data_IF_939241408400
#
_entry.id   IF_939241408400
#
_cell.length_a   1.000
_cell.length_b   1.000
_cell.length_c   1.000
_cell.angle_alpha   90.00
_cell.angle_beta   90.00
_cell.angle_gamma   90.00
#
_symmetry.space_group_name_H-M   'P 1'
#
loop_
_entity.id
_entity.type
_entity.pdbx_description
1 polymer ?
#
# COMPACT_ATOMS: atom_id res chain seq x y z
N UNK A 1 10.39 -1.49 -36.94
CA UNK A 1 12.22 -2.19 -36.51
C UNK A 1 13.45 -1.34 -37.36
N UNK A 2 13.25 -1.33 -38.65
CA UNK A 2 14.57 -1.05 -39.75
C UNK A 2 14.38 0.56 -39.48
N UNK A 3 13.87 1.23 -38.78
CA UNK A 3 13.77 2.45 -38.40
C UNK A 3 14.77 2.59 -37.02
N UNK A 4 14.69 1.87 -36.38
CA UNK A 4 15.55 2.27 -34.86
C UNK A 4 16.95 1.81 -35.32
N UNK A 5 17.30 2.28 -36.45
CA UNK A 5 19.00 1.86 -36.46
C UNK A 5 19.48 3.03 -37.08
N UNK A 6 19.27 4.24 -37.45
CA UNK A 6 19.78 4.79 -37.56
C UNK A 6 21.00 5.24 -37.24
N UNK A 7 22.14 5.24 -38.02
CA UNK A 7 23.80 5.47 -37.46
C UNK A 7 23.58 6.61 -36.58
N UNK A 8 24.66 6.05 -35.23
CA UNK A 8 24.44 7.16 -34.00
C UNK A 8 25.13 8.12 -34.76
N UNK A 9 26.39 7.67 -36.08
CA UNK A 9 27.38 9.24 -36.16
C UNK A 9 26.62 9.88 -37.16
N UNK A 10 25.23 9.72 -38.26
CA UNK A 10 24.44 10.75 -38.30
C UNK A 10 23.95 11.66 -37.82
N UNK A 11 23.28 11.24 -36.45
CA UNK A 11 22.46 11.85 -35.37
C UNK A 11 22.97 13.27 -35.18
N UNK A 12 24.42 13.47 -35.52
CA UNK A 12 25.13 14.68 -34.73
C UNK A 12 25.98 14.90 -36.20
N UNK A 13 26.11 16.53 -35.88
CA UNK A 13 27.23 17.32 -37.10
C UNK A 13 28.63 16.84 -36.82
N UNK A 14 28.92 16.84 -35.45
CA UNK A 14 30.73 16.30 -35.34
C UNK A 14 30.61 15.17 -35.57
N UNK A 15 32.07 14.66 -36.39
CA UNK A 15 32.15 13.03 -36.78
C UNK A 15 32.53 12.32 -34.97
N UNK A 16 31.94 11.04 -34.59
CA UNK A 16 32.11 10.35 -34.07
C UNK A 16 33.49 9.81 -33.14
N UNK A 17 33.77 9.73 -32.02
CA UNK A 17 35.61 10.39 -31.25
C UNK A 17 35.59 9.22 -30.24
N UNK A 18 34.32 8.26 -30.02
CA UNK A 18 34.35 7.35 -29.27
C UNK A 18 33.90 6.08 -30.33
N UNK A 19 34.63 4.74 -29.93
CA UNK A 19 34.04 3.60 -30.70
C UNK A 19 33.73 2.91 -29.01
N UNK A 20 32.40 2.33 -29.17
CA UNK A 20 31.69 1.46 -28.08
C UNK A 20 32.03 -0.18 -29.14
N UNK A 21 33.06 -1.38 -28.35
CA UNK A 21 32.93 -2.36 -28.40
C UNK A 21 31.84 -3.46 -27.72
N UNK A 22 31.03 -4.19 -28.44
CA UNK A 22 30.41 -5.14 -27.67
C UNK A 22 30.89 -6.30 -27.77
N UNK A 23 29.95 -7.81 -27.37
CA UNK A 23 30.14 -8.70 -26.95
C UNK A 23 30.57 -9.57 -28.40
N UNK A 24 30.10 -9.52 -29.27
CA UNK A 24 29.98 -9.97 -30.19
C UNK A 24 31.37 -9.51 -31.26
N UNK A 25 32.02 -8.42 -30.55
CA UNK A 25 33.12 -7.59 -31.67
C UNK A 25 32.89 -6.63 -32.62
N UNK A 26 31.28 -6.20 -32.71
CA UNK A 26 31.13 -4.98 -33.50
C UNK A 26 31.48 -4.13 -32.64
N UNK A 27 31.48 -2.98 -33.30
CA UNK A 27 32.16 -1.65 -32.95
C UNK A 27 30.90 -0.86 -33.94
N UNK A 28 30.67 0.08 -32.67
CA UNK A 28 29.35 1.23 -32.58
C UNK A 28 30.26 2.68 -32.45
N UNK A 29 29.91 3.56 -33.97
CA UNK A 29 30.75 5.06 -33.56
C UNK A 29 29.78 5.68 -32.80
N UNK A 30 30.11 6.38 -31.60
CA UNK A 30 29.64 7.19 -30.55
C UNK A 30 30.11 8.53 -30.45
N UNK A 31 29.66 9.48 -29.68
CA UNK A 31 30.00 10.65 -29.13
C UNK A 31 30.25 11.28 -27.61
N UNK A 32 31.44 11.41 -27.57
CA UNK A 32 32.18 11.12 -25.88
C UNK A 32 31.23 12.30 -25.26
N UNK A 33 30.88 13.15 -25.56
CA UNK A 33 30.14 14.27 -25.28
C UNK A 33 28.63 14.34 -24.38
N UNK A 34 27.81 13.16 -25.69
CA UNK A 34 26.61 12.28 -24.96
C UNK A 34 26.69 11.45 -24.48
N UNK A 35 27.72 10.89 -24.65
CA UNK A 35 27.62 9.41 -23.18
C UNK A 35 28.24 10.10 -21.72
N UNK A 36 29.09 11.22 -21.54
CA UNK A 36 29.23 11.36 -20.96
C UNK A 36 28.26 12.35 -19.97
N UNK A 37 27.72 13.38 -20.47
CA UNK A 37 26.65 14.06 -19.96
C UNK A 37 25.81 13.23 -19.29
N UNK A 38 25.06 11.62 -20.35
CA UNK A 38 23.51 11.11 -19.90
C UNK A 38 24.80 10.15 -19.10
N UNK A 39 25.72 9.45 -18.04
CA UNK A 39 26.09 8.96 -17.45
C UNK A 39 27.90 9.47 -17.52
N UNK A 40 27.77 9.29 -15.54
CA UNK A 40 29.06 9.58 -14.84
C UNK A 40 29.98 7.92 -14.85
N UNK A 41 29.48 7.25 -15.37
CA UNK A 41 30.53 5.85 -15.69
C UNK A 41 31.02 5.86 -16.77
N UNK A 42 30.36 6.21 -18.45
CA UNK A 42 30.83 6.57 -19.15
C UNK A 42 31.65 7.87 -19.17
N UNK A 43 31.34 9.20 -18.85
CA UNK A 43 32.42 10.33 -18.97
C UNK A 43 33.72 9.88 -18.34
N UNK A 44 33.71 9.25 -16.26
CA UNK A 44 34.38 8.70 -16.17
C UNK A 44 35.91 7.39 -17.04
N UNK A 45 35.40 6.64 -17.83
CA UNK A 45 35.62 5.81 -18.65
C UNK A 45 36.26 6.41 -19.95
N UNK A 46 35.42 7.44 -20.30
CA UNK A 46 36.47 8.54 -21.35
C UNK A 46 37.39 9.16 -20.92
N UNK A 47 37.25 9.81 -20.17
CA UNK A 47 38.80 10.45 -19.63
C UNK A 47 39.95 9.61 -18.89
N UNK A 48 39.26 8.03 -18.44
CA UNK A 48 40.20 7.56 -18.86
C UNK A 48 40.99 6.60 -19.77
N UNK A 49 39.89 6.08 -21.07
CA UNK A 49 40.45 5.78 -22.20
C UNK A 49 42.02 6.67 -23.02
N UNK A 50 41.59 8.42 -22.70
CA UNK A 50 42.04 9.48 -23.46
C UNK A 50 43.26 9.12 -22.70
N UNK A 51 43.40 9.14 -22.00
CA UNK A 51 45.14 9.30 -20.74
C UNK A 51 45.91 8.08 -21.51
N UNK A 52 45.21 7.04 -22.30
CA UNK A 52 46.11 5.76 -22.78
C UNK A 52 46.57 6.41 -24.32
N UNK A 53 47.92 6.17 -24.54
CA UNK A 53 48.07 6.21 -26.00
C UNK A 53 47.01 5.70 -27.53
N UNK A 54 45.97 6.01 -27.46
CA UNK A 54 45.07 4.83 -28.46
C UNK A 54 43.49 5.71 -28.45
N UNK A 55 43.33 5.35 -29.59
CA UNK A 55 41.86 6.13 -29.97
C UNK A 55 40.87 5.70 -28.49
N UNK A 56 39.81 6.49 -28.38
CA UNK A 56 38.84 6.09 -27.32
C UNK A 56 37.74 5.25 -27.69
N UNK A 57 38.44 3.58 -26.65
CA UNK A 57 37.63 2.76 -27.08
C UNK A 57 36.92 2.44 -25.76
N UNK A 58 35.59 1.92 -25.43
CA UNK A 58 34.58 1.88 -24.43
C UNK A 58 34.35 0.44 -24.92
N UNK A 59 34.25 -1.04 -23.49
CA UNK A 59 33.80 -2.15 -23.76
C UNK A 59 32.47 -2.11 -23.08
N UNK A 60 31.72 -2.70 -23.93
CA UNK A 60 30.36 -3.16 -23.39
C UNK A 60 29.61 -4.92 -23.62
N UNK A 61 30.48 -5.54 -22.53
CA UNK A 61 30.27 -6.27 -22.52
C UNK A 61 29.33 -7.39 -21.68
N UNK A 62 28.53 -8.95 -21.86
CA UNK A 62 27.25 -9.39 -21.40
C UNK A 62 26.17 -9.04 -21.59
N UNK A 63 25.78 -8.17 -22.71
CA UNK A 63 24.84 -7.64 -23.10
C UNK A 63 24.50 -7.98 -24.77
N UNK A 64 23.36 -8.68 -25.02
CA UNK A 64 23.77 -8.61 -26.94
C UNK A 64 23.61 -6.89 -27.24
N UNK A 65 24.54 -6.91 -28.77
CA UNK A 65 24.84 -5.56 -29.34
C UNK A 65 23.31 -4.99 -29.69
N UNK A 66 22.61 -5.55 -30.01
CA UNK A 66 20.53 -4.83 -30.33
C UNK A 66 20.56 -3.99 -29.43
N UNK A 67 20.72 -4.57 -28.01
CA UNK A 67 20.53 -4.06 -26.62
C UNK A 67 21.16 -3.23 -26.24
N UNK A 68 22.34 -3.19 -26.08
CA UNK A 68 23.46 -2.00 -26.56
C UNK A 68 23.25 -0.91 -26.90
N UNK A 69 22.92 -1.01 -28.35
CA UNK A 69 22.43 0.05 -29.77
C UNK A 69 21.33 0.76 -28.97
N UNK A 70 20.39 -0.31 -28.38
CA UNK A 70 18.78 0.26 -27.84
C UNK A 70 19.19 1.35 -26.89
N UNK A 71 20.19 1.03 -26.28
CA UNK A 71 20.94 1.23 -24.68
C UNK A 71 21.48 3.21 -24.97
N UNK A 72 22.51 3.06 -26.05
CA UNK A 72 22.83 4.27 -26.89
C UNK A 72 21.85 5.12 -27.64
N UNK A 73 20.52 4.29 -28.41
CA UNK A 73 19.66 5.55 -28.83
C UNK A 73 18.76 5.89 -27.68
N UNK A 74 18.24 5.76 -26.85
CA UNK A 74 17.89 5.95 -25.79
C UNK A 74 18.60 7.29 -25.17
N UNK A 75 20.22 7.07 -24.84
CA UNK A 75 20.29 8.05 -24.68
C UNK A 75 20.77 9.37 -25.31
N UNK A 76 20.99 9.02 -27.04
CA UNK A 76 20.93 10.14 -27.92
C UNK A 76 19.41 11.11 -28.25
N UNK A 77 18.28 10.05 -27.67
CA UNK A 77 17.32 10.67 -27.95
C UNK A 77 16.86 11.80 -26.24
N UNK A 78 17.58 11.40 -25.56
CA UNK A 78 17.40 11.30 -23.70
C UNK A 78 15.54 11.79 -23.88
N UNK A 79 15.54 10.48 -24.26
CA UNK A 79 13.75 9.90 -23.88
C UNK A 79 13.91 8.47 -24.03
N UNK A 80 12.68 7.72 -23.30
CA UNK A 80 12.39 6.99 -22.73
C UNK A 80 11.76 6.64 -23.86
N UNK A 81 11.89 5.92 -25.15
CA UNK A 81 10.58 5.09 -25.83
C UNK A 81 9.80 3.74 -25.19
N UNK A 82 9.35 4.03 -25.14
CA UNK A 82 8.80 2.36 -24.54
C UNK A 82 8.35 1.69 -25.17
N UNK A 83 8.30 1.61 -26.71
CA UNK A 83 8.54 0.32 -27.48
C UNK A 83 9.93 -0.57 -27.21
N UNK A 84 11.17 0.55 -27.77
CA UNK A 84 12.26 0.48 -26.97
C UNK A 84 13.14 -0.52 -26.18
N UNK A 85 12.31 0.45 -24.95
CA UNK A 85 12.42 -0.15 -23.95
C UNK A 85 11.65 -1.54 -23.10
N UNK A 86 10.61 -1.97 -23.80
CA UNK A 86 9.32 -2.98 -23.72
C UNK A 86 10.64 -3.88 -24.41
N UNK A 87 11.47 -3.77 -25.67
CA UNK A 87 12.14 -5.00 -26.50
C UNK A 87 12.99 -5.26 -25.92
N UNK A 88 13.84 -4.46 -25.40
CA UNK A 88 15.20 -4.69 -24.32
C UNK A 88 14.72 -4.75 -22.57
N UNK A 89 14.08 -4.52 -22.17
CA UNK A 89 13.76 -4.43 -20.92
C UNK A 89 15.02 -4.87 -19.96
N UNK A 90 15.08 -6.38 -19.69
CA UNK A 90 15.81 -6.33 -18.51
C UNK A 90 17.69 -6.59 -18.53
N UNK A 91 17.62 -6.02 -20.13
CA UNK A 91 19.27 -5.53 -20.78
C UNK A 91 19.20 -4.37 -20.42
N UNK A 92 18.42 -3.28 -20.65
CA UNK A 92 18.68 -1.81 -20.30
C UNK A 92 18.17 -1.74 -19.15
N UNK A 93 17.19 -2.55 -17.94
CA UNK A 93 17.82 -2.43 -16.53
C UNK A 93 19.28 -2.48 -16.19
N UNK A 94 19.76 -3.84 -16.89
CA UNK A 94 21.24 -3.98 -16.22
C UNK A 94 22.50 -3.36 -16.39
N UNK A 95 21.84 -2.63 -18.14
CA UNK A 95 22.73 -1.43 -18.48
C UNK A 95 22.29 -0.23 -17.93
N UNK A 96 21.62 0.35 -17.55
CA UNK A 96 21.18 1.77 -17.03
C UNK A 96 21.53 1.81 -15.51
N UNK A 97 21.84 0.51 -14.79
CA UNK A 97 22.06 0.34 -13.70
C UNK A 97 23.60 0.89 -13.41
N UNK A 98 24.51 -0.34 -14.57
CA UNK A 98 25.97 -0.14 -14.45
C UNK A 98 26.34 1.18 -14.74
N UNK A 99 25.59 1.77 -16.07
CA UNK A 99 26.22 3.54 -16.09
C UNK A 99 25.43 4.07 -16.01
N UNK A 100 24.86 3.92 -14.73
CA UNK A 100 23.70 4.91 -13.36
C UNK A 100 23.06 6.14 -14.40
N UNK A 101 22.05 5.86 -15.00
CA UNK A 101 21.27 6.27 -16.00
C UNK A 101 20.25 6.02 -15.22
N UNK A 102 19.31 6.93 -13.91
CA UNK A 102 18.53 6.72 -12.87
C UNK A 102 17.31 6.90 -13.81
N UNK A 103 17.04 7.65 -14.73
CA UNK A 103 15.36 7.92 -15.48
C UNK A 103 15.30 6.73 -16.65
N UNK A 104 15.87 6.11 -17.08
CA UNK A 104 15.83 4.97 -17.86
C UNK A 104 16.01 3.78 -17.21
N UNK A 105 16.44 3.59 -15.45
CA UNK A 105 16.79 2.78 -14.79
C UNK A 105 15.16 2.39 -14.66
N UNK A 106 14.70 3.45 -14.15
CA UNK A 106 13.27 3.57 -13.26
C UNK A 106 12.30 3.28 -14.70
N UNK A 107 12.81 3.49 -16.14
CA UNK A 107 11.59 3.15 -17.27
C UNK A 107 11.60 1.35 -17.40
N UNK A 108 12.76 1.14 -17.61
CA UNK A 108 13.00 -0.18 -17.73
C UNK A 108 12.44 -1.06 -16.60
N UNK A 109 12.75 -0.55 -15.08
CA UNK A 109 11.90 -1.50 -14.24
C UNK A 109 10.66 -1.31 -14.55
N UNK A 110 9.90 -0.36 -14.51
CA UNK A 110 8.06 -0.20 -14.42
C UNK A 110 8.22 -1.32 -15.94
N UNK A 111 8.56 -0.86 -17.21
CA UNK A 111 8.11 -1.76 -18.25
C UNK A 111 8.34 -3.66 -18.19
N UNK A 112 9.64 -4.23 -17.79
CA UNK A 112 10.06 -5.14 -17.04
C UNK A 112 9.02 -6.12 -16.30
N UNK A 113 8.34 -5.26 -14.96
CA UNK A 113 7.18 -5.26 -14.20
C UNK A 113 6.22 -5.32 -14.59
N UNK A 114 5.77 -4.69 -15.50
CA UNK A 114 4.56 -4.75 -16.54
C UNK A 114 3.86 -5.98 -17.07
N UNK A 115 5.52 -6.25 -17.74
CA UNK A 115 5.56 -7.97 -18.73
C UNK A 115 5.62 -9.24 -18.03
N UNK A 116 5.87 -8.93 -16.43
CA UNK A 116 6.32 -10.18 -15.60
C UNK A 116 5.14 -11.13 -15.72
N UNK A 117 5.68 -12.19 -16.05
CA UNK A 117 4.53 -13.90 -16.13
C UNK A 117 5.82 -14.82 -14.68
N UNK A 118 4.80 -15.53 -14.43
CA UNK A 118 5.13 -16.50 -13.22
C UNK A 118 6.15 -17.02 -13.89
N UNK A 119 6.20 -17.32 -14.87
CA UNK A 119 7.17 -18.30 -15.64
C UNK A 119 8.96 -17.53 -15.40
N UNK A 120 9.26 -16.30 -15.47
CA UNK A 120 9.89 -15.44 -15.41
C UNK A 120 10.06 -14.96 -14.29
N UNK A 121 9.49 -15.24 -13.25
CA UNK A 121 9.48 -14.17 -11.79
C UNK A 121 10.67 -14.30 -11.14
N UNK A 122 11.39 -15.39 -11.43
CA UNK A 122 12.48 -15.84 -10.24
C UNK A 122 14.16 -15.49 -11.03
N UNK A 123 13.74 -15.43 -12.41
CA UNK A 123 15.04 -14.84 -13.52
C UNK A 123 14.79 -13.20 -12.77
N UNK A 124 13.67 -12.80 -13.10
CA UNK A 124 13.93 -11.29 -12.74
C UNK A 124 13.41 -11.23 -11.53
N UNK A 125 13.93 -11.66 -10.59
CA UNK A 125 14.06 -11.96 -8.82
C UNK A 125 15.78 -11.56 -8.96
N UNK A 126 16.30 -12.57 -9.65
CA UNK A 126 17.78 -12.30 -9.35
C UNK A 126 18.19 -10.77 -10.16
N UNK A 127 17.71 -10.82 -11.05
CA UNK A 127 18.01 -9.34 -12.38
C UNK A 127 17.46 -7.93 -11.20
N UNK A 128 16.52 -8.56 -11.07
CA UNK A 128 16.38 -6.93 -9.63
C UNK A 128 16.74 -6.53 -8.13
N UNK A 129 17.81 -8.31 -7.72
CA UNK A 129 19.04 -8.02 -6.73
C UNK A 129 19.99 -7.48 -7.10
N UNK A 130 20.38 -7.74 -8.44
CA UNK A 130 21.92 -7.59 -9.20
C UNK A 130 21.89 -5.72 -9.58
N UNK A 131 20.25 -5.41 -9.84
CA UNK A 131 20.12 -4.23 -10.42
C UNK A 131 20.11 -3.13 -9.47
N UNK A 132 19.35 -3.54 -8.17
CA UNK A 132 18.45 -2.44 -6.49
C UNK A 132 16.99 -2.23 -7.68
N UNK A 133 16.63 -2.53 -7.87
CA UNK A 133 15.51 -2.53 -8.38
C UNK A 133 14.30 -3.14 -7.79
N UNK A 134 13.62 -1.99 -6.85
CA UNK A 134 12.96 -3.14 -5.68
C UNK A 134 11.74 -2.82 -6.17
N UNK A 135 11.00 -2.49 -7.10
CA UNK A 135 9.90 -2.35 -7.63
C UNK A 135 9.46 -3.24 -8.49
N UNK A 136 10.48 -4.02 -9.13
CA UNK A 136 10.51 -4.99 -9.97
C UNK A 136 10.75 -6.36 -8.84
N UNK A 137 11.44 -6.52 -7.35
CA UNK A 137 11.42 -7.38 -6.45
C UNK A 137 10.09 -7.32 -5.80
N UNK A 138 9.42 -6.37 -5.91
CA UNK A 138 8.22 -6.57 -5.58
C UNK A 138 6.84 -6.98 -6.52
N UNK A 139 6.95 -6.85 -7.13
CA UNK A 139 6.39 -7.33 -8.88
C UNK A 139 6.51 -9.00 -9.00
N UNK A 140 8.20 -9.16 -8.56
CA UNK A 140 8.22 -11.28 -8.73
C UNK A 140 7.43 -11.39 -7.48
N UNK A 141 7.71 -10.97 -6.20
CA UNK A 141 6.69 -11.48 -5.13
C UNK A 141 5.11 -11.25 -5.46
N UNK A 142 4.92 -10.34 -5.90
CA UNK A 142 3.19 -10.01 -6.00
C UNK A 142 2.91 -11.47 -7.27
N UNK A 143 3.64 -11.90 -8.31
CA UNK A 143 3.16 -12.86 -9.58
C UNK A 143 3.83 -14.18 -9.05
N UNK A 144 4.63 -14.17 -8.14
CA UNK A 144 4.71 -15.52 -7.53
C UNK A 144 3.46 -16.03 -6.54
N UNK A 145 2.91 -15.06 -5.53
CA UNK A 145 2.08 -15.50 -4.83
C UNK A 145 0.29 -15.49 -5.55
N UNK A 146 0.59 -14.74 -6.59
CA UNK A 146 -0.62 -14.82 -7.24
C UNK A 146 -0.92 -16.61 -8.00
N UNK A 147 0.51 -16.84 -8.56
CA UNK A 147 0.31 -18.62 -9.40
C UNK A 147 1.46 -19.28 -9.12
N UNK A 148 1.99 -19.63 -7.56
CA UNK A 148 2.74 -20.26 -7.27
C UNK A 148 3.43 -21.62 -7.74
N UNK A 149 2.48 -22.35 -8.19
CA UNK A 149 2.67 -23.84 -9.01
C UNK A 149 3.43 -23.34 -10.24
N UNK A 150 2.84 -22.20 -11.16
CA UNK A 150 3.52 -22.26 -12.08
C UNK A 150 4.54 -21.68 -11.87
N UNK A 151 5.11 -20.95 -10.72
CA UNK A 151 6.50 -20.60 -10.35
C UNK A 151 7.15 -21.88 -10.52
N UNK A 152 6.85 -22.87 -9.95
CA UNK A 152 7.46 -24.14 -9.56
C UNK A 152 7.65 -25.03 -10.47
N UNK A 153 6.76 -24.45 -11.78
CA UNK A 153 7.02 -25.50 -12.81
C UNK A 153 8.49 -24.46 -14.05
N UNK A 154 8.59 -23.43 -13.59
CA UNK A 154 9.95 -22.56 -14.09
C UNK A 154 11.11 -22.94 -14.31
N UNK A 155 11.72 -22.83 -15.40
CA UNK A 155 13.02 -23.00 -15.27
C UNK A 155 14.11 -22.54 -14.28
N UNK A 156 13.90 -21.02 -14.12
CA UNK A 156 14.36 -19.92 -13.24
C UNK A 156 14.37 -21.03 -11.52
N UNK A 157 13.28 -21.02 -11.00
CA UNK A 157 13.05 -22.00 -9.90
C UNK A 157 13.51 -23.13 -9.66
N UNK A 158 14.11 -23.96 -11.25
CA UNK A 158 14.82 -25.31 -10.69
C UNK A 158 16.20 -24.92 -11.27
N UNK A 159 16.65 -23.91 -11.22
CA UNK A 159 17.89 -23.45 -11.18
C UNK A 159 18.17 -23.17 -10.27
N UNK A 160 17.05 -22.14 -9.70
CA UNK A 160 17.61 -21.51 -8.15
C UNK A 160 17.51 -22.52 -7.50
N UNK A 161 17.00 -23.89 -7.02
CA UNK A 161 16.96 -24.56 -5.88
C UNK A 161 18.57 -25.19 -6.38
N UNK A 162 19.01 -25.69 -7.11
CA UNK A 162 20.05 -26.57 -7.60
C UNK A 162 21.05 -25.72 -7.76
N UNK A 163 20.82 -24.18 -7.81
CA UNK A 163 22.09 -23.61 -8.04
C UNK A 163 22.30 -21.93 -7.26
N UNK A 164 21.36 -21.73 -6.73
CA UNK A 164 20.84 -20.54 -5.79
C UNK A 164 20.20 -20.49 -4.96
N UNK A 165 20.30 -21.49 -3.86
CA UNK A 165 19.85 -21.31 -2.82
C UNK A 165 19.03 -20.23 -2.06
N UNK A 166 19.80 -19.22 -1.82
CA UNK A 166 19.75 -18.06 -1.69
C UNK A 166 18.93 -17.23 -2.03
N UNK A 167 18.55 -17.18 -3.34
CA UNK A 167 17.57 -16.83 -4.41
C UNK A 167 16.01 -17.66 -4.31
N UNK A 168 15.73 -18.91 -3.38
CA UNK A 168 15.02 -19.36 -3.27
C UNK A 168 14.31 -19.77 -2.09
N UNK A 169 15.32 -18.90 -1.32
CA UNK A 169 14.68 -18.82 0.25
C UNK A 169 14.47 -17.23 0.04
N UNK A 170 15.05 -16.61 -0.21
CA UNK A 170 14.64 -15.14 -0.51
C UNK A 170 13.25 -15.56 -1.19
N UNK A 171 12.56 -15.74 -2.32
CA UNK A 171 11.26 -15.52 -2.86
C UNK A 171 10.55 -16.21 -1.31
N UNK A 172 11.15 -17.85 -1.25
CA UNK A 172 9.92 -17.94 -0.04
C UNK A 172 9.48 -16.93 1.20
N UNK A 173 10.67 -16.34 1.64
CA UNK A 173 10.75 -15.82 2.72
C UNK A 173 9.47 -14.15 1.88
N UNK A 174 9.66 -13.48 0.82
CA UNK A 174 8.98 -12.79 0.88
C UNK A 174 7.33 -13.05 0.63
N UNK A 175 7.24 -14.46 0.10
CA UNK A 175 5.68 -15.00 0.28
C UNK A 175 5.27 -14.96 1.52
N UNK A 176 6.08 -15.73 2.45
CA UNK A 176 5.72 -15.72 3.88
C UNK A 176 5.26 -14.18 4.55
N UNK A 177 6.70 -13.50 4.64
CA UNK A 177 6.17 -11.92 5.06
C UNK A 177 4.69 -11.15 4.46
N UNK A 178 4.70 -11.57 3.11
CA UNK A 178 3.45 -11.52 2.19
C UNK A 178 1.86 -11.56 3.10
N UNK A 179 1.72 -13.26 3.21
CA UNK A 179 0.77 -13.90 4.26
C UNK A 179 0.98 -13.42 5.54
N UNK A 180 1.75 -13.05 6.01
CA UNK A 180 1.54 -12.32 7.57
C UNK A 180 1.14 -11.20 7.30
N UNK A 181 1.55 -10.36 6.52
CA UNK A 181 1.08 -8.94 5.82
C UNK A 181 -0.74 -9.40 6.07
N UNK A 182 -1.17 -9.61 5.15
CA UNK A 182 -2.56 -9.71 4.54
C UNK A 182 -3.16 -10.30 5.94
N UNK A 183 -2.27 -11.69 6.65
CA UNK A 183 -3.37 -12.25 8.01
C UNK A 183 -2.77 -10.62 9.27
N UNK A 184 -2.30 -10.27 8.95
CA UNK A 184 -2.02 -8.82 10.38
C UNK A 184 -3.13 -7.81 9.82
N UNK A 185 -3.73 -7.48 8.27
CA UNK A 185 -4.30 -6.27 7.94
C UNK A 185 -5.94 -7.26 7.96
N UNK A 186 -5.82 -8.26 7.80
CA UNK A 186 -6.97 -8.92 8.16
C UNK A 186 -7.13 -8.94 9.50
N UNK A 187 -6.78 -8.98 10.37
CA UNK A 187 -7.50 -9.23 11.93
C UNK A 187 -7.46 -7.52 12.32
N UNK A 188 -6.73 -6.48 11.99
CA UNK A 188 -6.63 -5.62 11.85
C UNK A 188 -8.43 -4.55 11.76
N UNK A 189 -8.99 -5.27 10.20
CA UNK A 189 -9.68 -4.91 9.84
C UNK A 189 -10.63 -5.33 10.56
N UNK A 190 -10.70 -6.28 11.00
CA UNK A 190 -12.02 -7.31 11.30
C UNK A 190 -11.76 -6.66 13.17
N UNK A 191 -10.92 -6.46 13.76
CA UNK A 191 -10.72 -5.52 14.78
C UNK A 191 -11.31 -4.00 14.80
N UNK A 192 -11.19 -3.26 13.85
CA UNK A 192 -11.81 -2.31 13.46
C UNK A 192 -12.99 -2.01 13.18
N UNK A 193 -13.53 -2.94 12.09
CA UNK A 193 -15.19 -2.95 12.00
C UNK A 193 -15.90 -3.90 13.42
N UNK A 194 -15.24 -4.54 14.45
CA UNK A 194 -16.09 -4.60 15.37
C UNK A 194 -15.84 -3.40 16.65
N UNK A 195 -14.45 -2.58 16.45
CA UNK A 195 -14.96 -1.62 17.12
C UNK A 195 -15.81 -0.32 16.68
N UNK A 196 -16.03 -0.31 15.45
CA UNK A 196 -17.45 0.35 14.90
C UNK A 196 -18.12 -0.02 14.94
N UNK A 197 -19.25 -1.37 15.01
CA UNK A 197 -20.08 -1.78 15.01
C UNK A 197 -20.06 -1.39 17.13
N UNK A 198 -19.29 -1.91 17.72
CA UNK A 198 -19.39 -1.42 19.58
C UNK A 198 -19.96 0.49 19.52
N UNK A 199 -19.07 1.12 18.45
CA UNK A 199 -19.22 2.72 18.81
C UNK A 199 -20.59 2.98 18.11
N UNK A 200 -21.28 2.61 16.95
CA UNK A 200 -22.53 2.51 16.53
C UNK A 200 -23.61 2.41 17.69
N UNK A 201 -23.43 1.05 18.79
CA UNK A 201 -24.32 0.76 19.29
C UNK A 201 -24.11 1.67 21.06
N UNK A 202 -22.96 2.25 21.15
CA UNK A 202 -22.89 3.55 22.01
C UNK A 202 -23.68 4.55 21.73
N UNK A 203 -23.38 5.09 20.30
CA UNK A 203 -24.33 5.87 19.79
C UNK A 203 -25.98 6.01 19.86
N UNK A 204 -26.18 4.67 19.23
CA UNK A 204 -27.60 4.18 19.63
C UNK A 204 -28.02 4.11 20.88
N UNK A 205 -27.22 3.41 21.78
CA UNK A 205 -27.68 3.76 23.26
C UNK A 205 -28.11 5.01 23.66
N UNK A 206 -27.16 6.23 23.10
CA UNK A 206 -26.87 7.75 23.58
C UNK A 206 -28.61 8.02 22.65
N UNK A 207 -29.16 7.34 21.39
CA UNK A 207 -30.21 8.29 20.53
C UNK A 207 -31.44 7.28 21.84
N UNK A 208 -31.11 6.10 22.11
CA UNK A 208 -32.09 5.49 22.70
C UNK A 208 -33.00 6.26 23.73
N UNK A 209 -32.09 6.47 25.13
CA UNK A 209 -32.45 7.01 26.08
C UNK A 209 -32.31 8.36 26.48
N UNK A 210 -31.51 9.73 25.44
CA UNK A 210 -31.62 10.84 24.62
C UNK A 210 -32.95 11.50 24.49
N UNK A 211 -33.72 10.56 23.45
CA UNK A 211 -34.96 11.13 23.29
C UNK A 211 -35.79 11.14 24.44
N UNK A 212 -36.49 12.89 24.64
CA UNK A 212 -37.15 12.99 25.56
C UNK A 212 -38.35 12.35 25.29
N UNK A 213 -38.98 11.59 26.26
CA UNK A 213 -40.54 11.12 26.07
C UNK A 213 -41.49 12.18 26.32
N UNK A 214 -41.72 12.79 24.87
CA UNK A 214 -42.70 13.90 25.14
C UNK A 214 -43.59 13.50 25.92
N UNK A 215 -44.20 14.77 26.67
CA UNK A 215 -44.90 14.32 27.71
C UNK A 215 -46.56 14.32 26.91
N UNK A 216 -47.12 13.50 27.20
CA UNK A 216 -48.79 13.12 26.91
C UNK A 216 -48.75 12.67 25.33
N UNK A 217 -49.24 11.39 24.81
CA UNK A 217 -50.26 11.45 24.31
C UNK A 217 -50.55 11.78 22.58
N UNK A 218 -49.39 11.02 21.96
CA UNK A 218 -49.75 10.80 20.75
C UNK A 218 -48.59 9.99 20.31
N UNK A 219 -49.58 8.95 19.37
CA UNK A 219 -48.57 7.61 18.65
C UNK A 219 -47.26 8.00 17.98
N UNK A 220 -46.45 7.87 18.73
CA UNK A 220 -45.11 7.63 17.95
C UNK A 220 -45.17 7.02 15.99
N UNK A 221 -45.36 8.14 15.52
CA UNK A 221 -44.77 7.16 14.01
C UNK A 221 -43.09 6.80 14.38
N UNK A 222 -42.73 6.04 14.01
CA UNK A 222 -41.20 5.80 13.44
C UNK A 222 -40.40 6.82 12.44
N UNK A 223 -39.78 7.99 13.03
CA UNK A 223 -39.12 8.65 12.20
C UNK A 223 -38.46 7.73 11.25
N UNK A 224 -38.60 7.65 10.37
CA UNK A 224 -37.49 6.91 9.61
C UNK A 224 -36.12 7.87 9.15
N UNK A 225 -35.67 7.38 10.22
CA UNK A 225 -33.91 7.26 9.14
C UNK A 225 -33.11 6.78 8.78
N UNK A 226 -32.94 6.61 7.41
CA UNK A 226 -32.30 5.96 6.10
C UNK A 226 -31.13 5.98 6.99
N UNK A 227 -30.61 4.90 8.14
CA UNK A 227 -29.23 4.16 8.72
C UNK A 227 -29.70 3.16 9.78
N UNK A 228 -29.47 2.23 8.83
CA UNK A 228 -29.28 0.74 10.07
C UNK A 228 -29.72 0.94 11.14
N UNK A 229 -31.49 0.28 10.50
CA UNK A 229 -32.19 -0.57 11.57
C UNK A 229 -32.04 -1.70 12.42
N UNK A 230 -30.92 -2.29 12.23
CA UNK A 230 -29.89 -3.61 12.72
C UNK A 230 -29.72 -3.36 13.81
N UNK A 231 -29.18 -2.22 14.45
CA UNK A 231 -28.12 -2.36 15.69
C UNK A 231 -28.99 -1.47 17.04
N UNK A 232 -30.26 -0.68 16.28
CA UNK A 232 -31.11 0.09 17.44
C UNK A 232 -32.30 -1.30 17.99
N UNK A 233 -32.79 -2.22 17.01
CA UNK A 233 -33.45 -3.11 16.85
C UNK A 233 -33.12 -3.87 17.90
N UNK A 234 -31.44 -4.92 17.59
CA UNK A 234 -30.92 -5.31 18.73
C UNK A 234 -31.29 -5.33 19.87
N UNK A 235 -30.69 -3.93 20.09
CA UNK A 235 -30.41 -3.02 21.33
C UNK A 235 -31.71 -3.40 22.21
N UNK A 236 -32.98 -3.29 21.60
CA UNK A 236 -34.09 -3.18 22.29
C UNK A 236 -34.31 -4.14 22.61
N UNK A 237 -34.31 -5.39 21.67
CA UNK A 237 -34.64 -6.69 21.33
C UNK A 237 -34.08 -7.19 23.32
N UNK A 238 -32.64 -7.19 23.62
CA UNK A 238 -31.52 -7.14 24.53
C UNK A 238 -32.48 -6.38 25.45
N UNK A 239 -32.40 -5.37 25.47
CA UNK A 239 -33.70 -4.51 26.94
C UNK A 239 -34.72 -5.41 27.10
N UNK A 240 -35.64 -5.31 26.66
CA UNK A 240 -36.85 -6.60 26.79
C UNK A 240 -36.91 -7.61 27.30
N UNK A 241 -35.77 -8.44 27.02
CA UNK A 241 -35.08 -9.08 27.21
C UNK A 241 -35.00 -9.48 28.99
N UNK A 242 -34.19 -8.33 29.27
CA UNK A 242 -33.47 -7.84 30.35
C UNK A 242 -34.43 -7.69 31.20
N UNK A 243 -35.42 -7.16 31.05
CA UNK A 243 -36.72 -6.93 32.03
C UNK A 243 -37.41 -7.71 32.10
N UNK A 244 -37.69 -9.29 31.38
CA UNK A 244 -38.14 -10.35 31.37
C UNK A 244 -37.90 -11.36 32.02
N UNK A 245 -36.03 -11.16 32.44
CA UNK A 245 -35.29 -12.44 32.57
C UNK A 245 -35.18 -12.69 33.93
N UNK A 246 -35.69 -13.81 34.53
CA UNK A 246 -35.94 -14.10 35.86
C UNK A 246 -33.87 -14.93 36.40
N UNK A 247 -33.25 -15.23 35.12
CA UNK A 247 -32.24 -16.18 35.52
C UNK A 247 -30.99 -14.63 35.19
N UNK A 248 -31.24 -13.03 35.28
CA UNK A 248 -30.22 -12.39 35.28
C UNK A 248 -29.48 -12.18 35.84
N UNK A 249 -30.25 -12.70 37.45
CA UNK A 249 -29.22 -12.12 38.84
C UNK A 249 -28.85 -13.97 39.60
N UNK A 250 -29.41 -14.97 38.53
CA UNK A 250 -29.18 -16.43 39.17
C UNK A 250 -27.55 -16.85 39.07
N UNK A 251 -27.09 -17.25 39.62
CA UNK A 251 -25.93 -18.23 39.63
C UNK A 251 -25.58 -19.27 38.28
N UNK A 252 -24.64 -18.94 37.50
CA UNK A 252 -24.78 -18.89 36.51
C UNK A 252 -24.92 -17.65 34.97
N UNK A 253 -25.90 -17.07 35.60
CA UNK A 253 -27.00 -16.08 34.57
C UNK A 253 -26.90 -16.37 33.40
N UNK A 254 -27.92 -15.19 32.68
CA UNK A 254 -27.97 -15.32 31.42
C UNK A 254 -27.14 -14.31 30.35
N UNK A 255 -26.56 -15.36 29.37
CA UNK A 255 -25.94 -14.54 28.59
C UNK A 255 -25.96 -13.36 27.46
N UNK A 256 -27.26 -12.72 27.32
CA UNK A 256 -27.93 -11.85 27.21
C UNK A 256 -27.87 -10.85 27.66
N UNK A 257 -28.19 -11.26 29.12
CA UNK A 257 -28.49 -10.46 29.53
C UNK A 257 -26.60 -10.00 30.48
N UNK A 258 -25.84 -10.77 30.36
CA UNK A 258 -24.22 -10.55 30.57
C UNK A 258 -23.99 -9.60 29.56
N UNK A 259 -24.06 -9.78 27.94
CA UNK A 259 -23.58 -8.97 27.25
C UNK A 259 -24.36 -7.33 27.29
N UNK A 260 -25.58 -7.18 28.03
CA UNK A 260 -25.92 -5.86 28.14
C UNK A 260 -25.45 -5.12 28.99
N UNK A 261 -25.24 -5.84 30.05
CA UNK A 261 -24.32 -5.26 31.35
C UNK A 261 -23.18 -4.72 30.58
N UNK A 262 -22.39 -5.80 29.79
CA UNK A 262 -20.91 -5.51 29.60
C UNK A 262 -21.34 -3.66 28.26
N UNK A 263 -22.47 -4.04 27.59
CA UNK A 263 -22.46 -2.47 26.70
C UNK A 263 -22.72 -1.42 27.25
N UNK A 264 -23.47 -1.48 28.57
CA UNK A 264 -23.64 -0.62 29.63
C UNK A 264 -21.98 -0.06 30.23
N UNK A 265 -21.46 -1.22 30.65
CA UNK A 265 -19.92 -0.85 30.73
C UNK A 265 -18.81 -0.06 30.29
N UNK A 266 -19.42 -0.12 28.73
CA UNK A 266 -18.67 -0.13 28.03
C UNK A 266 -19.22 1.56 27.65
N UNK A 267 -20.38 1.77 27.66
CA UNK A 267 -21.09 2.83 27.61
C UNK A 267 -20.27 4.24 28.39
N UNK A 268 -20.34 3.64 29.62
CA UNK A 268 -19.60 4.10 30.84
C UNK A 268 -18.22 4.74 31.14
N UNK A 269 -17.57 3.77 29.98
CA UNK A 269 -16.17 3.97 30.01
C UNK A 269 -15.86 5.36 28.53
N UNK A 270 -16.56 5.37 27.75
CA UNK A 270 -16.63 6.21 26.63
C UNK A 270 -17.34 7.53 26.42
N UNK A 271 -18.24 7.08 27.86
CA UNK A 271 -19.27 8.60 27.79
C UNK A 271 -18.42 9.88 28.42
N UNK A 272 -18.65 10.86 28.03
CA UNK A 272 -17.57 12.15 27.67
C UNK A 272 -18.37 12.98 28.55
N UNK A 273 -20.20 13.06 28.98
CA UNK A 273 -20.96 13.90 29.29
C UNK A 273 -20.83 14.09 30.60
N UNK A 274 -20.02 13.58 31.49
CA UNK A 274 -19.26 13.58 32.82
C UNK A 274 -18.20 14.83 33.01
N UNK A 275 -17.87 15.48 31.98
CA UNK A 275 -16.58 16.36 31.95
C UNK A 275 -17.06 17.42 31.07
N UNK A 276 -18.29 17.98 29.94
CA UNK A 276 -19.03 19.14 30.09
C UNK A 276 -19.59 19.93 31.10
N UNK A 277 -18.59 20.72 31.71
CA UNK A 277 -19.53 21.32 32.84
C UNK A 277 -21.11 22.67 32.07
N UNK A 278 -21.08 22.27 31.38
CA UNK A 278 -22.39 23.39 31.51
C UNK A 278 -23.61 22.81 30.84
N UNK A 279 -23.87 21.74 30.80
CA UNK A 279 -24.98 20.92 30.94
C UNK A 279 -25.40 19.96 31.73
N UNK A 280 -26.16 20.23 32.73
CA UNK A 280 -26.73 19.73 34.20
C UNK A 280 -27.57 18.17 34.08
N UNK A 281 -27.35 17.92 32.94
CA UNK A 281 -28.11 16.95 33.05
C UNK A 281 -27.27 15.30 32.74
N UNK A 282 -27.81 14.72 34.17
CA UNK A 282 -27.13 13.34 33.65
C UNK A 282 -27.50 12.44 32.70
N UNK A 283 -26.30 11.58 32.20
CA UNK A 283 -26.28 11.02 31.59
C UNK A 283 -27.36 9.68 31.76
N UNK A 284 -28.18 9.05 30.34
CA UNK A 284 -29.70 8.91 30.98
C UNK A 284 -29.65 7.22 30.72
N UNK A 285 -28.28 7.06 29.72
CA UNK A 285 -28.09 5.26 29.92
C UNK A 285 -28.13 4.64 31.74
N UNK A 286 -28.86 3.16 31.22
CA UNK A 286 -29.12 2.99 33.00
C UNK A 286 -28.02 2.38 33.13
N UNK A 287 -27.35 2.36 34.26
CA UNK A 287 -26.15 2.14 35.26
C UNK A 287 -24.91 2.92 34.87
N UNK A 288 -25.00 3.68 34.07
CA UNK A 288 -23.83 4.69 33.66
C UNK A 288 -23.17 5.18 35.06
N UNK A 289 -23.72 5.85 35.59
CA UNK A 289 -23.03 6.43 36.58
C UNK A 289 -22.25 5.54 37.47
N UNK A 290 -23.11 4.24 37.69
CA UNK A 290 -22.74 2.97 38.90
C UNK A 290 -21.57 2.32 38.20
N UNK A 291 -21.70 2.02 36.75
CA UNK A 291 -20.39 1.76 36.13
C UNK A 291 -18.61 2.51 36.08
N UNK A 292 -19.38 3.70 36.04
CA UNK A 292 -18.53 5.13 35.98
C UNK A 292 -17.46 5.09 37.95
N UNK A 293 -18.78 4.91 38.81
CA UNK A 293 -18.00 4.93 40.31
C UNK A 293 -16.85 3.79 40.12
N UNK A 294 -17.28 2.64 39.78
CA UNK A 294 -16.86 1.45 40.08
C UNK A 294 -15.69 1.03 39.19
N UNK A 295 -15.47 1.92 38.09
CA UNK A 295 -14.32 1.78 37.22
C UNK A 295 -13.11 2.70 37.93
N UNK A 296 -13.88 3.80 39.06
CA UNK A 296 -12.67 4.35 39.26
C UNK A 296 -12.05 4.11 40.14
N UNK A 297 -12.89 3.19 41.71
CA UNK A 297 -12.58 2.05 42.69
C UNK A 297 -11.73 0.82 41.86
N UNK A 298 -12.20 0.48 40.71
CA UNK A 298 -11.41 -0.86 40.38
C UNK A 298 -10.61 -0.54 39.23
N UNK A 299 -9.11 -0.80 39.06
CA UNK A 299 -8.57 -0.61 38.14
C UNK A 299 -9.07 -1.65 37.50
N UNK A 300 -8.88 -0.69 35.67
CA UNK A 300 -9.22 -1.70 34.31
C UNK A 300 -7.71 -2.72 34.60
N UNK A 301 -8.34 -3.72 33.61
CA UNK A 301 -7.39 -4.63 32.86
C UNK A 301 -7.17 -3.48 31.48
N UNK A 302 -5.97 -3.64 31.52
CA UNK A 302 -5.10 -3.60 29.91
C UNK A 302 -5.76 -3.83 28.87
N UNK A 303 -6.47 -4.96 28.75
CA UNK A 303 -7.02 -5.36 27.52
C UNK A 303 -8.13 -4.38 27.82
N UNK A 304 -9.26 -4.11 28.70
CA UNK A 304 -10.29 -3.26 28.45
C UNK A 304 -9.93 -1.69 28.03
N UNK A 305 -8.67 -1.50 28.60
CA UNK A 305 -8.63 0.09 28.65
C UNK A 305 -8.03 0.18 26.60
N UNK A 306 -7.57 -1.17 26.29
CA UNK A 306 -7.19 -0.82 24.95
C UNK A 306 -8.41 -0.73 23.81
N UNK A 307 -9.79 -1.85 24.44
CA UNK A 307 -10.68 -1.89 23.92
C UNK A 307 -11.69 -0.06 23.75
N UNK A 308 -11.34 0.21 24.90
CA UNK A 308 -12.40 1.29 25.05
C UNK A 308 -11.32 2.55 24.44
N UNK A 309 -10.28 2.69 24.66
CA UNK A 309 -9.17 3.78 23.24
C UNK A 309 -10.13 3.44 22.21
N UNK A 310 -9.96 2.05 21.37
CA UNK A 310 -10.54 1.48 20.35
C UNK A 310 -11.76 1.85 19.81
N UNK A 311 -12.86 1.90 20.66
CA UNK A 311 -14.06 1.73 20.50
C UNK A 311 -14.47 3.63 20.43
N UNK A 312 -13.55 4.52 21.02
CA UNK A 312 -13.53 5.96 21.59
C UNK A 312 -12.74 6.68 20.04
N UNK A 313 -11.61 5.78 19.54
CA UNK A 313 -11.24 6.18 18.10
C UNK A 313 -12.46 5.90 17.35
N UNK A 314 -12.94 4.72 17.04
CA UNK A 314 -13.94 4.75 15.69
C UNK A 314 -14.97 5.44 16.07
N UNK A 315 -15.62 5.62 17.35
CA UNK A 315 -16.95 6.76 17.56
C UNK A 315 -16.34 8.16 17.02
N UNK A 316 -15.23 8.58 17.33
CA UNK A 316 -14.65 10.02 16.62
C UNK A 316 -14.55 9.93 15.46
N UNK A 317 -13.74 9.01 14.53
CA UNK A 317 -14.07 8.61 13.02
C UNK A 317 -15.53 8.98 12.70
N UNK A 318 -16.08 8.12 13.12
CA UNK A 318 -17.51 8.03 12.59
C UNK A 318 -18.28 9.52 12.59
N UNK A 319 -18.75 9.73 13.91
CA UNK A 319 -19.08 11.37 14.06
C UNK A 319 -17.96 12.40 12.86
N UNK A 320 -16.68 11.75 12.21
CA UNK A 320 -15.90 12.99 11.55
C UNK A 320 -16.53 12.83 10.24
N UNK A 321 -16.59 11.48 9.86
CA UNK A 321 -16.65 11.31 8.43
C UNK A 321 -18.29 11.68 8.13
N UNK A 322 -19.01 12.23 9.36
CA UNK A 322 -20.73 12.85 8.58
C UNK A 322 -20.51 13.96 8.87
N UNK A 323 -19.46 14.19 8.59
CA UNK A 323 -19.33 16.52 8.76
C UNK A 323 -19.31 16.83 7.05
N UNK A 324 -19.94 17.34 6.48
CA UNK A 324 -19.54 18.42 5.59
C UNK A 324 -17.90 19.20 5.64
N UNK A 325 -16.79 18.51 4.94
CA UNK A 325 -15.86 19.18 5.00
C UNK A 325 -15.78 20.65 4.42
N UNK A 326 -14.89 21.35 5.02
CA UNK A 326 -15.71 23.26 4.82
C UNK A 326 -15.00 23.37 3.26
N UNK A 327 -15.86 23.78 2.59
CA UNK A 327 -15.27 24.10 1.54
C UNK A 327 -14.05 24.35 0.80
N UNK A 328 -13.09 25.75 1.62
CA UNK A 328 -12.05 25.76 1.51
C UNK A 328 -10.89 24.85 1.48
N UNK A 329 -11.47 23.59 2.48
CA UNK A 329 -10.31 22.74 2.46
C UNK A 329 -10.67 21.59 1.48
N UNK A 330 -12.03 21.78 0.57
CA UNK A 330 -12.15 20.71 -0.31
C UNK A 330 -11.63 21.44 -1.41
N UNK A 331 -11.48 22.51 -1.65
CA UNK A 331 -11.00 23.19 -3.05
C UNK A 331 -9.29 23.38 -2.69
N UNK A 332 -9.14 23.15 -1.59
CA UNK A 332 -7.45 23.09 -1.26
C UNK A 332 -7.00 21.35 -1.54
N UNK A 333 -7.62 20.88 -1.67
CA UNK A 333 -7.32 19.28 -1.71
C UNK A 333 -7.44 18.70 -3.17
N UNK A 334 -8.42 19.58 -4.04
CA UNK A 334 -8.65 19.78 -5.42
C UNK A 334 -7.46 20.14 -6.01
N UNK A 335 -7.25 21.29 -5.50
CA UNK A 335 -5.78 21.90 -5.68
C UNK A 335 -4.48 21.29 -5.60
N UNK A 336 -4.50 20.42 -4.73
CA UNK A 336 -3.19 19.55 -4.21
C UNK A 336 -3.25 18.60 -5.15
N UNK A 337 -4.34 18.24 -5.25
CA UNK A 337 -4.59 17.01 -6.10
C UNK A 337 -3.74 17.18 -7.91
N UNK A 338 -4.79 18.39 -8.32
CA UNK A 338 -5.01 18.87 -9.33
C UNK A 338 -3.12 19.53 -10.25
N UNK A 339 -2.67 19.54 -8.92
CA UNK A 339 -1.01 20.08 -9.02
C UNK A 339 -0.23 19.05 -8.87
N UNK A 340 -0.69 17.62 -8.57
CA UNK A 340 0.15 16.58 -8.75
C UNK A 340 -0.05 15.94 -10.26
N UNK A 341 0.77 16.07 -10.98
CA UNK A 341 1.41 15.66 -12.07
C UNK A 341 0.10 14.38 -12.59
N UNK A 342 -0.52 13.39 -11.89
CA UNK A 342 -0.88 12.08 -11.84
C UNK A 342 -2.35 12.24 -12.15
N UNK A 343 -3.11 12.91 -12.81
CA UNK A 343 -4.08 13.38 -13.68
C UNK A 343 -4.36 13.00 -15.07
N UNK A 344 -3.39 12.99 -15.81
CA UNK A 344 -3.24 12.90 -17.37
C UNK A 344 -2.88 11.14 -17.59
N UNK A 345 -3.20 10.01 -16.91
CA UNK A 345 -3.35 8.97 -17.44
C UNK A 345 -4.49 8.37 -17.03
N UNK A 346 -5.85 8.73 -17.59
CA UNK A 346 -6.66 7.66 -18.26
C UNK A 346 -6.55 7.65 -19.62
#
# INVERSE_FOLDING_TARGET
MALLYADLDALRASAADVRIVTSDGQTIAAHSYVLASASPVLERMIHRAWRGAGACTIRVLGVPSDAVLAFLHLLYASSADEEVVAAHGPQLLALAHAYRVPWLKRAAEAAVSARLTPDRAVDMLKLAGLCDAPRLRAACARVAAKDFAAVEASDGWRFARRHDPALELELLQLLEERDQRRARWARERASREACGQLADAMDSLDRIFDAPCAAAGSSCKPCATDGDGTCEEGLRLLMRHFAGCARKAAPGGCARCKRLLQLFRLHASVCDRSAEKDQDQPCLVPLCSHFTAKMQAEKADKTWRLLVKKVTRARAMARLAGRQVPEVVAMSWARYNSSSKWAKLR
#
